data_IF_110460371927
#
_entry.id   IF_110460371927
#
_cell.length_a   1.000
_cell.length_b   1.000
_cell.length_c   1.000
_cell.angle_alpha   90.00
_cell.angle_beta   90.00
_cell.angle_gamma   90.00
#
_symmetry.space_group_name_H-M   'P 1'
#
loop_
_entity.id
_entity.type
_entity.pdbx_description
1 polymer ?
#
# COMPACT_ATOMS: atom_id res chain seq x y z
N UNK A 1 13.62 -6.00 33.20
CA UNK A 1 13.81 -4.40 32.60
C UNK A 1 12.58 -3.96 32.50
N UNK A 2 12.89 -2.80 33.39
CA UNK A 2 11.35 -2.02 33.32
C UNK A 2 11.29 -0.91 32.61
N UNK A 3 9.94 -1.65 31.66
CA UNK A 3 9.61 -0.49 30.52
C UNK A 3 8.32 0.34 31.46
N UNK A 4 8.82 1.25 31.47
CA UNK A 4 7.94 2.77 31.93
C UNK A 4 6.60 2.55 30.52
N UNK A 5 5.38 1.83 31.05
CA UNK A 5 4.40 1.51 30.75
C UNK A 5 3.75 3.51 30.79
N UNK A 6 4.02 4.16 29.82
CA UNK A 6 3.40 5.74 29.72
C UNK A 6 2.13 5.24 29.40
N UNK A 7 1.00 5.80 30.35
CA UNK A 7 -0.22 6.05 29.73
C UNK A 7 -0.47 6.64 28.30
N UNK A 8 -0.98 5.69 27.78
CA UNK A 8 -1.12 6.61 26.47
C UNK A 8 -2.37 7.79 26.79
N UNK A 9 -2.19 8.80 26.14
CA UNK A 9 -3.33 9.80 26.03
C UNK A 9 -4.25 9.31 25.64
N UNK A 10 -5.87 10.29 25.79
CA UNK A 10 -6.57 10.25 24.96
C UNK A 10 -6.47 10.20 23.45
N UNK A 11 -6.06 11.41 23.46
CA UNK A 11 -5.50 11.76 22.02
C UNK A 11 -4.36 10.72 21.17
N UNK A 12 -3.60 10.06 21.84
CA UNK A 12 -3.01 8.76 21.21
C UNK A 12 -3.75 7.62 20.82
N UNK A 13 -4.67 7.01 21.72
CA UNK A 13 -5.74 6.43 21.55
C UNK A 13 -6.37 6.65 20.68
N UNK A 14 -6.75 7.59 20.06
CA UNK A 14 -7.96 8.10 18.41
C UNK A 14 -7.05 8.41 17.86
N UNK A 15 -5.60 8.55 17.81
CA UNK A 15 -4.84 8.74 16.83
C UNK A 15 -4.47 7.42 16.09
N UNK A 16 -4.54 6.33 17.04
CA UNK A 16 -4.39 4.96 16.51
C UNK A 16 -5.52 4.23 16.43
N UNK A 17 -6.58 4.89 16.55
CA UNK A 17 -7.48 3.99 16.22
C UNK A 17 -8.15 4.30 14.96
N UNK A 18 -7.91 5.99 14.65
CA UNK A 18 -8.32 6.07 13.33
C UNK A 18 -6.71 5.69 11.84
N UNK A 19 -5.81 5.68 12.66
CA UNK A 19 -5.05 4.79 11.89
C UNK A 19 -5.40 3.38 11.63
N UNK A 20 -5.34 2.48 12.47
CA UNK A 20 -5.83 1.14 12.36
C UNK A 20 -7.30 1.12 11.42
N UNK A 21 -8.15 2.42 11.92
CA UNK A 21 -9.62 1.99 10.92
C UNK A 21 -8.96 2.31 9.56
N UNK A 22 -8.24 2.98 8.96
CA UNK A 22 -7.34 3.65 7.60
C UNK A 22 -7.22 2.49 7.25
N UNK A 23 -6.17 1.95 7.71
CA UNK A 23 -5.50 0.29 7.27
C UNK A 23 -6.72 -0.16 6.83
N UNK A 24 -7.46 -0.81 7.70
CA UNK A 24 -8.48 -2.05 7.84
C UNK A 24 -9.58 -1.52 6.00
N UNK A 25 -9.83 -0.33 6.12
CA UNK A 25 -11.05 0.24 4.88
C UNK A 25 -10.01 -0.18 3.49
N UNK A 26 -8.77 -0.01 4.00
CA UNK A 26 -7.48 0.42 2.49
C UNK A 26 -7.20 -0.88 2.35
N UNK A 27 -6.54 -2.06 2.73
CA UNK A 27 -7.15 -3.55 2.99
C UNK A 27 -7.87 -4.08 2.00
N UNK A 28 -9.64 -3.43 2.33
CA UNK A 28 -10.67 -3.79 2.17
C UNK A 28 -10.61 -3.26 1.00
N UNK A 29 -10.58 -2.32 0.38
CA UNK A 29 -10.67 -1.85 -0.90
C UNK A 29 -9.46 -2.55 -1.69
N UNK A 30 -8.48 -2.96 -1.09
CA UNK A 30 -7.65 -3.33 -2.02
C UNK A 30 -7.99 -5.07 -2.21
N UNK A 31 -8.59 -5.56 -1.45
CA UNK A 31 -8.88 -6.91 -1.79
C UNK A 31 -10.50 -7.29 -2.63
N UNK A 32 -10.74 -6.13 -2.65
CA UNK A 32 -12.48 -6.37 -2.90
C UNK A 32 -12.26 -5.56 -4.22
N UNK A 33 -12.12 -4.17 -4.28
CA UNK A 33 -12.65 -3.25 -4.84
C UNK A 33 -11.02 -2.89 -6.01
N UNK A 34 -9.94 -3.24 -5.96
CA UNK A 34 -9.16 -3.16 -7.39
C UNK A 34 -9.71 -3.72 -8.49
N UNK A 35 -9.54 -5.12 -8.48
CA UNK A 35 -9.90 -5.91 -9.20
C UNK A 35 -11.01 -5.32 -10.23
N UNK A 36 -12.49 -5.14 -9.83
CA UNK A 36 -13.47 -4.47 -10.27
C UNK A 36 -12.91 -3.22 -10.82
N UNK A 37 -12.25 -2.53 -10.16
CA UNK A 37 -11.75 -1.30 -10.48
C UNK A 37 -10.79 -1.14 -12.17
N UNK A 38 -10.00 -1.92 -12.20
CA UNK A 38 -9.69 -2.51 -13.13
C UNK A 38 -10.22 -3.26 -14.21
N UNK A 39 -10.93 -3.92 -13.80
CA UNK A 39 -12.07 -4.75 -14.77
C UNK A 39 -12.89 -3.48 -15.79
N UNK A 40 -13.41 -2.67 -15.08
CA UNK A 40 -14.32 -1.48 -15.30
C UNK A 40 -13.16 -0.35 -16.13
N UNK A 41 -12.36 0.09 -16.15
CA UNK A 41 -11.31 0.60 -16.74
C UNK A 41 -11.09 -0.29 -18.36
N UNK A 42 -11.12 -1.46 -18.32
CA UNK A 42 -11.10 -1.89 -19.84
C UNK A 42 -9.81 -2.89 -19.66
N UNK A 43 -8.94 -3.18 -18.52
CA UNK A 43 -7.91 -4.56 -18.42
C UNK A 43 -8.82 -5.48 -19.01
N UNK A 44 -8.36 -6.53 -19.11
CA UNK A 44 -9.00 -8.17 -19.21
C UNK A 44 -8.54 -8.61 -17.75
N UNK A 45 -10.24 -9.53 -17.29
CA UNK A 45 -9.80 -10.43 -15.97
C UNK A 45 -8.58 -10.78 -15.62
N UNK A 46 -7.30 -11.12 -16.81
CA UNK A 46 -6.20 -12.17 -16.57
C UNK A 46 -5.34 -10.94 -16.13
N UNK A 47 -5.51 -9.85 -17.11
CA UNK A 47 -4.39 -8.45 -16.41
C UNK A 47 -4.57 -8.24 -15.04
N UNK A 48 -5.90 -7.64 -14.61
CA UNK A 48 -6.04 -7.52 -13.24
C UNK A 48 -5.65 -8.18 -12.32
N UNK A 49 -6.02 -9.91 -12.62
CA UNK A 49 -5.60 -10.57 -11.47
C UNK A 49 -4.34 -10.71 -11.60
N UNK A 50 -3.35 -10.55 -12.53
CA UNK A 50 -1.63 -10.35 -12.90
C UNK A 50 -1.30 -8.93 -11.70
N UNK A 51 -1.62 -7.75 -11.70
CA UNK A 51 -1.47 -6.78 -11.15
C UNK A 51 -1.60 -6.98 -9.21
N UNK A 52 -2.67 -8.21 -9.15
CA UNK A 52 -3.14 -8.09 -7.94
C UNK A 52 -2.18 -9.42 -7.50
N UNK A 53 -1.62 -10.27 -8.02
CA UNK A 53 -0.78 -11.05 -7.80
C UNK A 53 0.49 -10.79 -7.73
N UNK A 54 0.84 -9.58 -8.37
CA UNK A 54 2.02 -8.71 -7.74
C UNK A 54 2.46 -7.80 -6.95
N UNK A 55 1.28 -7.58 -6.81
CA UNK A 55 0.92 -6.93 -4.83
C UNK A 55 1.54 -7.70 -4.14
N UNK A 56 0.86 -8.88 -4.01
CA UNK A 56 0.67 -9.95 -3.10
C UNK A 56 2.36 -10.39 -2.79
N UNK A 57 2.97 -11.03 -3.95
CA UNK A 57 4.40 -11.24 -4.43
C UNK A 57 5.03 -9.44 -3.91
N UNK A 58 4.61 -8.93 -4.10
CA UNK A 58 5.41 -7.12 -3.51
C UNK A 58 5.86 -7.64 -1.91
N UNK A 59 4.20 -7.68 -1.44
CA UNK A 59 3.75 -7.36 -0.30
C UNK A 59 4.67 -8.64 0.91
N UNK A 60 4.67 -9.83 0.70
CA UNK A 60 5.31 -11.01 0.91
C UNK A 60 6.87 -10.91 1.10
N UNK A 61 7.81 -10.48 -0.21
CA UNK A 61 9.10 -9.77 -0.19
C UNK A 61 9.30 -8.48 1.06
N UNK A 62 8.48 -7.52 0.76
CA UNK A 62 8.93 -6.54 1.50
C UNK A 62 8.39 -6.98 3.41
N UNK A 63 7.23 -7.41 3.23
CA UNK A 63 7.06 -7.84 4.82
C UNK A 63 8.25 -8.23 5.72
N UNK A 64 8.92 -9.56 4.93
CA UNK A 64 9.68 -10.62 5.37
C UNK A 64 11.37 -9.21 5.33
N UNK A 65 11.31 -8.48 4.46
CA UNK A 65 12.68 -7.41 4.24
C UNK A 65 12.70 -6.17 5.18
N UNK A 66 11.62 -5.73 5.45
CA UNK A 66 10.94 -4.62 6.49
C UNK A 66 11.29 -5.20 8.04
N UNK A 67 10.65 -6.48 8.64
CA UNK A 67 11.24 -6.95 9.65
C UNK A 67 12.53 -6.99 9.77
N UNK A 68 13.26 -7.56 8.75
CA UNK A 68 14.86 -7.36 9.25
C UNK A 68 15.23 -6.30 9.54
N UNK A 69 14.82 -5.29 8.60
CA UNK A 69 15.43 -4.12 8.35
C UNK A 69 15.22 -3.23 10.25
N UNK A 70 13.61 -3.24 10.18
CA UNK A 70 13.36 -2.29 11.58
C UNK A 70 13.67 -3.15 12.96
N UNK A 71 14.07 -4.24 12.62
CA UNK A 71 14.81 -5.07 13.63
C UNK A 71 16.48 -4.44 13.45
N UNK A 72 17.29 -4.49 12.90
CA UNK A 72 18.81 -4.09 12.31
C UNK A 72 18.85 -2.56 13.18
N UNK A 73 17.92 -1.72 12.06
CA UNK A 73 18.34 -0.14 12.40
C UNK A 73 17.47 0.83 13.55
N UNK A 74 16.12 -0.26 14.26
CA UNK A 74 15.24 0.70 15.05
C UNK A 74 14.71 1.71 14.05
N UNK A 75 14.20 2.08 14.97
CA UNK A 75 12.77 3.92 14.54
C UNK A 75 11.65 3.02 13.69
N UNK A 76 10.95 2.06 14.08
CA UNK A 76 9.77 1.79 13.76
C UNK A 76 8.49 3.28 13.65
N UNK A 77 8.93 4.02 14.22
CA UNK A 77 8.12 5.73 14.01
C UNK A 77 8.41 5.93 12.47
N UNK A 78 9.02 6.23 11.93
CA UNK A 78 9.72 6.56 10.92
C UNK A 78 9.52 5.54 9.56
N UNK A 79 9.98 4.57 9.81
CA UNK A 79 9.02 3.31 9.23
C UNK A 79 7.63 3.21 8.67
N UNK A 80 7.01 3.44 9.74
CA UNK A 80 5.40 3.86 9.90
C UNK A 80 4.93 5.08 8.83
N UNK A 81 5.65 6.20 9.06
CA UNK A 81 5.56 7.21 8.72
C UNK A 81 5.89 7.20 7.12
N UNK A 82 7.24 6.53 6.78
CA UNK A 82 7.18 6.71 5.27
C UNK A 82 6.60 5.82 4.71
N UNK A 83 5.93 4.37 5.51
CA UNK A 83 4.99 3.88 4.81
C UNK A 83 3.51 4.35 4.80
N UNK A 84 2.76 4.86 5.80
CA UNK A 84 1.70 5.68 5.14
C UNK A 84 1.45 6.76 4.24
N UNK A 85 3.07 7.22 4.16
CA UNK A 85 3.37 8.40 3.03
C UNK A 85 2.98 7.41 1.82
N UNK A 86 3.94 6.56 1.25
CA UNK A 86 3.69 5.72 0.43
C UNK A 86 2.27 5.20 0.01
N UNK A 87 1.63 4.74 1.23
CA UNK A 87 0.19 4.38 0.77
C UNK A 87 -0.78 5.22 0.62
N UNK A 88 -0.66 6.26 1.08
CA UNK A 88 -1.24 7.52 0.71
C UNK A 88 -1.41 7.84 -0.70
N UNK A 89 0.29 8.62 -0.83
CA UNK A 89 0.32 8.41 -2.55
C UNK A 89 0.54 7.90 -3.57
N UNK A 90 -0.06 5.96 -3.41
CA UNK A 90 0.04 5.45 -4.65
C UNK A 90 -1.75 4.83 -4.40
N UNK A 91 -2.50 5.07 -3.16
CA UNK A 91 -3.63 5.55 -2.83
C UNK A 91 -4.55 5.97 -4.07
N UNK A 92 -4.05 6.89 -3.64
CA UNK A 92 -4.14 8.44 -4.58
C UNK A 92 -3.95 8.37 -6.30
N UNK A 93 -2.94 8.07 -6.29
CA UNK A 93 -2.19 7.85 -7.49
C UNK A 93 -3.31 6.44 -8.80
N UNK A 94 -3.72 5.22 -8.06
CA UNK A 94 -4.69 4.74 -8.54
C UNK A 94 -5.96 4.52 -8.31
N UNK A 95 -6.49 5.41 -7.56
CA UNK A 95 -7.93 5.75 -8.21
C UNK A 95 -8.03 7.34 -8.79
N UNK A 96 -6.88 8.02 -8.42
CA UNK A 96 -6.57 9.28 -9.75
C UNK A 96 -6.95 9.03 -10.97
N UNK A 97 -6.92 8.18 -11.53
CA UNK A 97 -6.73 8.10 -13.04
C UNK A 97 -5.37 7.31 -13.70
N UNK A 98 -4.65 6.78 -14.43
CA UNK A 98 -3.87 6.18 -15.44
C UNK A 98 -3.25 7.64 -15.44
N UNK A 99 -2.39 8.12 -14.35
CA UNK A 99 -1.34 9.59 -14.39
C UNK A 99 -0.28 8.84 -15.75
N UNK A 100 0.24 7.72 -15.75
CA UNK A 100 1.43 7.45 -16.82
C UNK A 100 0.86 7.45 -18.00
N UNK A 101 -0.60 6.91 -18.68
CA UNK A 101 -1.41 7.19 -19.81
C UNK A 101 -1.54 8.80 -20.11
N UNK A 102 -1.93 10.27 -19.26
CA UNK A 102 -1.91 11.06 -19.44
C UNK A 102 -0.28 11.66 -19.58
N UNK A 103 1.09 11.22 -19.60
CA UNK A 103 2.37 11.34 -19.17
C UNK A 103 2.61 11.11 -20.67
N UNK A 104 2.30 9.46 -21.37
CA UNK A 104 2.85 9.14 -22.52
C UNK A 104 2.17 9.24 -23.43
N UNK A 105 0.85 9.93 -22.95
CA UNK A 105 -0.16 9.79 -24.52
C UNK A 105 -0.47 9.00 -25.78
N UNK A 106 0.08 7.63 -25.18
CA UNK A 106 -0.60 6.65 -25.85
C UNK A 106 -1.01 5.63 -24.97
N UNK A 107 -2.56 5.46 -25.47
CA UNK A 107 -3.39 4.17 -24.82
C UNK A 107 -3.10 2.65 -25.36
N UNK A 108 -1.59 2.24 -24.79
CA UNK A 108 -1.66 0.54 -24.62
C UNK A 108 -1.88 -0.36 -23.33
N UNK A 109 -3.13 -0.99 -24.09
CA UNK A 109 -3.32 -1.58 -22.49
C UNK A 109 -2.15 -2.26 -21.98
N UNK A 110 -0.65 -2.47 -22.13
CA UNK A 110 0.10 -3.26 -21.97
C UNK A 110 0.79 -2.01 -20.86
N UNK A 111 0.79 -0.85 -21.51
CA UNK A 111 1.46 0.14 -20.36
C UNK A 111 0.58 1.07 -19.24
N UNK A 112 -0.70 0.47 -19.41
CA UNK A 112 -1.96 0.76 -18.39
C UNK A 112 -1.60 -0.61 -17.05
N UNK A 113 -1.70 -2.02 -17.41
CA UNK A 113 -1.31 -2.53 -16.52
C UNK A 113 0.14 -2.92 -15.95
N UNK A 114 1.11 -2.43 -16.39
CA UNK A 114 2.38 -2.29 -16.20
C UNK A 114 2.63 -0.79 -14.78
N UNK A 115 1.64 0.15 -15.27
CA UNK A 115 1.90 1.25 -14.98
C UNK A 115 1.01 1.06 -13.48
N UNK A 116 -0.63 0.20 -13.60
CA UNK A 116 -0.83 0.09 -12.45
C UNK A 116 -0.53 -1.48 -11.40
N UNK A 117 0.57 -1.94 -12.14
CA UNK A 117 1.66 -3.24 -11.53
C UNK A 117 2.43 -2.39 -10.59
N UNK A 118 3.10 -1.16 -10.98
CA UNK A 118 4.09 -0.58 -10.11
C UNK A 118 3.38 0.16 -9.21
N UNK A 119 2.21 0.99 -9.49
CA UNK A 119 1.58 1.28 -8.02
C UNK A 119 1.51 0.82 -7.21
N UNK A 120 0.96 -0.74 -7.81
CA UNK A 120 0.31 -1.85 -6.73
C UNK A 120 1.31 -2.76 -5.74
N UNK A 121 2.84 -2.49 -6.48
CA UNK A 121 4.15 -2.42 -6.08
C UNK A 121 4.11 -2.11 -4.44
N UNK A 122 3.95 -0.59 -5.15
CA UNK A 122 4.74 0.65 -4.26
C UNK A 122 3.76 0.67 -3.13
N UNK A 123 2.39 0.57 -2.94
CA UNK A 123 1.01 0.48 -2.11
C UNK A 123 1.77 -0.81 -1.27
N UNK A 124 1.71 -2.46 -1.98
CA UNK A 124 2.32 -3.15 -1.04
C UNK A 124 3.20 -2.68 -0.30
N UNK A 125 4.33 -2.68 -0.65
CA UNK A 125 5.65 -2.13 0.06
C UNK A 125 5.38 -1.23 1.03
N UNK A 126 5.14 -0.27 0.77
CA UNK A 126 4.35 0.76 2.37
C UNK A 126 3.30 0.56 3.00
N UNK A 127 2.01 -0.70 2.85
CA UNK A 127 1.95 -1.46 3.97
C UNK A 127 2.48 -2.56 4.59
N UNK A 128 3.25 -3.43 4.04
CA UNK A 128 3.93 -3.58 4.95
C UNK A 128 4.81 -3.59 5.82
N UNK A 129 5.53 -2.44 5.41
CA UNK A 129 6.26 -1.59 6.15
C UNK A 129 5.25 -0.50 7.26
N UNK A 130 3.79 -0.62 7.19
CA UNK A 130 3.36 0.21 8.12
C UNK A 130 2.85 -1.08 9.12
N UNK A 131 2.44 -2.26 8.64
CA UNK A 131 1.93 -3.80 9.65
C UNK A 131 2.93 -4.07 10.08
N UNK A 132 4.54 -3.90 10.02
CA UNK A 132 5.34 -4.69 10.55
C UNK A 132 6.12 -3.74 11.52
N UNK A 133 5.58 -2.12 11.56
CA UNK A 133 6.41 -0.88 12.64
C UNK A 133 5.17 -1.10 14.02
#
# INVERSE_FOLDING_TARGET
CSSDLRQLGRWDVFVYGVGHMLNDITSACWFTYLLVFLTDIGLSPGDAAIVMLWGQVADGFMTAFSGELIDRFGHFKVWHGAGSLLVSVSFSSVFGGCILCRISGTDSSTLQTVGYSIFAAIFNIGWASTQVS
#
